data_IF_000764724518
#
_entry.id   IF_000764724518
#
_cell.length_a   1.000
_cell.length_b   1.000
_cell.length_c   1.000
_cell.angle_alpha   90.00
_cell.angle_beta   90.00
_cell.angle_gamma   90.00
#
_symmetry.space_group_name_H-M   'P 1'
#
loop_
_entity.id
_entity.type
_entity.pdbx_description
1 polymer ?
#
# COMPACT_ATOMS: atom_id res chain seq x y z
N UNK A 1 2.32 -25.23 19.92
CA UNK A 1 1.78 -25.67 19.10
C UNK A 1 0.10 -25.38 19.26
N UNK A 2 -0.63 -24.73 19.12
CA UNK A 2 -2.22 -24.97 18.94
C UNK A 2 -3.02 -25.69 17.73
N UNK A 3 -2.84 -27.00 17.92
CA UNK A 3 -4.00 -27.70 17.14
C UNK A 3 -5.40 -27.65 16.48
N UNK A 4 -6.02 -27.29 17.63
CA UNK A 4 -7.29 -27.20 17.81
C UNK A 4 -7.88 -25.96 17.44
N UNK A 5 -6.65 -25.04 17.29
CA UNK A 5 -6.93 -23.22 16.82
C UNK A 5 -7.45 -23.32 15.76
N UNK A 6 -8.92 -22.94 15.19
CA UNK A 6 -9.59 -22.45 13.85
C UNK A 6 -8.74 -21.27 13.57
N UNK A 7 -7.75 -21.25 12.97
CA UNK A 7 -7.25 -20.23 12.02
C UNK A 7 -8.03 -19.51 10.77
N UNK A 8 -8.95 -19.85 10.40
CA UNK A 8 -9.72 -19.41 9.33
C UNK A 8 -10.85 -18.52 10.13
N UNK A 9 -11.16 -18.55 10.96
CA UNK A 9 -12.19 -18.03 11.74
C UNK A 9 -11.54 -17.05 12.90
N UNK A 10 -10.41 -17.73 13.35
CA UNK A 10 -10.06 -16.38 14.60
C UNK A 10 -8.36 -16.35 14.34
N UNK A 11 -7.98 -16.64 13.33
CA UNK A 11 -6.63 -16.52 12.65
C UNK A 11 -6.43 -14.83 12.84
N UNK A 12 -6.46 -14.15 13.73
CA UNK A 12 -6.12 -12.30 13.96
C UNK A 12 -4.35 -12.19 13.15
N UNK A 13 -4.19 -12.28 11.34
CA UNK A 13 -2.90 -11.99 11.41
C UNK A 13 -3.28 -10.05 10.51
N UNK A 14 -2.10 -9.75 10.59
CA UNK A 14 -1.80 -7.91 9.48
C UNK A 14 -2.55 -8.42 8.30
N UNK A 15 -3.28 -8.62 7.45
CA UNK A 15 -3.23 -8.36 5.85
C UNK A 15 -2.29 -7.89 5.50
N UNK A 16 -1.20 -8.08 4.90
CA UNK A 16 -0.01 -7.43 4.62
C UNK A 16 -0.60 -6.95 2.87
N UNK A 17 0.40 -6.55 1.71
CA UNK A 17 -0.37 -6.65 0.77
C UNK A 17 -1.52 -7.04 0.18
N UNK A 18 -2.67 -7.75 0.65
CA UNK A 18 -3.57 -8.61 0.52
C UNK A 18 -4.81 -7.40 0.49
N UNK A 19 -4.70 -6.33 1.14
CA UNK A 19 -5.77 -5.11 1.66
C UNK A 19 -5.31 -4.29 0.32
N UNK A 20 -4.29 -4.02 -0.31
CA UNK A 20 -4.07 -3.02 -1.07
C UNK A 20 -5.01 -2.61 -2.60
N UNK A 21 -5.52 -3.99 -3.09
CA UNK A 21 -6.60 -3.67 -4.12
C UNK A 21 -7.79 -2.48 -3.40
N UNK A 22 -8.64 -3.08 -1.79
CA UNK A 22 -9.26 -2.81 -1.82
C UNK A 22 -8.78 -1.06 -1.22
N UNK A 23 -8.02 -0.64 -0.68
CA UNK A 23 -7.69 0.58 -0.25
C UNK A 23 -7.50 1.80 -1.77
N UNK A 24 -6.85 1.13 -2.44
CA UNK A 24 -6.76 1.44 -3.97
C UNK A 24 -8.30 1.52 -4.50
N UNK A 25 -9.13 0.73 -4.73
CA UNK A 25 -10.76 1.19 -5.15
C UNK A 25 -10.91 2.52 -3.95
N UNK A 26 -11.13 2.37 -3.08
CA UNK A 26 -11.92 3.75 -1.69
C UNK A 26 -10.87 4.33 -2.72
N UNK A 27 -9.15 4.67 -2.76
CA UNK A 27 -8.62 6.02 -3.48
C UNK A 27 -9.51 6.47 -4.84
N UNK A 28 -9.80 5.77 -5.42
CA UNK A 28 -10.62 5.91 -6.81
C UNK A 28 -11.75 6.33 -6.26
N UNK A 29 -12.75 6.07 -5.26
CA UNK A 29 -14.21 6.51 -4.93
C UNK A 29 -14.42 7.57 -4.64
N UNK A 30 -13.42 7.68 -3.60
CA UNK A 30 -13.37 9.24 -2.94
C UNK A 30 -12.39 10.02 -3.94
N UNK A 31 -12.01 10.11 -4.98
CA UNK A 31 -11.51 10.93 -6.15
C UNK A 31 -9.92 10.87 -5.56
N UNK A 32 -9.36 10.73 -4.78
CA UNK A 32 -7.87 10.70 -4.71
C UNK A 32 -6.55 10.53 -5.32
N UNK A 33 -7.08 9.56 -6.33
CA UNK A 33 -6.58 8.90 -7.49
C UNK A 33 -7.38 8.74 -8.63
N UNK A 34 -6.90 8.64 -9.42
CA UNK A 34 -7.43 8.30 -11.35
C UNK A 34 -6.34 7.12 -11.52
N UNK A 35 -7.31 6.25 -12.63
CA UNK A 35 -6.60 5.08 -13.06
C UNK A 35 -5.34 5.24 -13.91
N UNK A 36 -5.51 6.51 -14.69
CA UNK A 36 -4.64 7.04 -15.60
C UNK A 36 -3.63 8.01 -14.82
N UNK A 37 -2.92 8.05 -13.56
CA UNK A 37 -2.83 9.27 -12.55
C UNK A 37 -1.20 7.88 -12.32
N UNK A 38 0.21 8.87 -13.00
CA UNK A 38 0.94 8.05 -12.90
C UNK A 38 1.73 8.84 -11.49
N UNK A 39 2.58 8.17 -11.00
CA UNK A 39 3.19 8.61 -9.82
C UNK A 39 4.73 8.09 -9.95
N UNK A 40 5.78 9.00 -9.43
CA UNK A 40 7.30 7.96 -9.55
C UNK A 40 7.62 7.88 -8.12
N UNK A 41 7.83 6.53 -8.01
CA UNK A 41 8.18 5.74 -6.62
C UNK A 41 9.91 5.74 -6.72
N UNK A 42 10.53 6.37 -5.71
CA UNK A 42 11.75 6.13 -5.88
C UNK A 42 12.35 5.25 -4.25
N UNK A 43 11.15 4.43 -4.43
CA UNK A 43 11.54 3.54 -3.42
C UNK A 43 11.45 3.76 -1.83
N UNK A 44 10.96 4.86 -1.50
CA UNK A 44 10.83 4.93 -0.23
C UNK A 44 9.66 6.34 -0.43
N UNK A 45 8.58 6.62 0.64
CA UNK A 45 7.77 7.61 0.38
C UNK A 45 8.32 8.14 2.07
N UNK A 46 7.64 9.92 1.81
CA UNK A 46 7.93 10.73 3.04
C UNK A 46 7.22 11.44 3.33
N UNK A 47 5.77 11.53 4.31
CA UNK A 47 5.03 12.41 4.86
C UNK A 47 5.24 13.92 4.33
N UNK A 48 4.52 14.82 4.17
CA UNK A 48 4.75 16.59 3.86
C UNK A 48 5.08 16.35 5.49
N UNK A 49 6.35 17.28 5.69
CA UNK A 49 6.37 17.60 7.27
C UNK A 49 6.95 16.49 8.03
N UNK A 50 7.27 15.65 7.77
CA UNK A 50 8.32 14.37 8.59
C UNK A 50 9.47 14.04 7.84
N UNK A 51 10.56 13.78 8.84
CA UNK A 51 12.06 13.08 8.21
C UNK A 51 11.56 11.77 7.98
N UNK A 52 11.03 11.02 8.80
CA UNK A 52 10.67 9.59 8.38
C UNK A 52 10.43 9.16 7.24
N UNK A 53 11.30 8.17 6.18
CA UNK A 53 11.27 7.96 5.41
C UNK A 53 10.58 6.30 5.28
N UNK A 54 9.49 6.15 4.90
CA UNK A 54 8.71 4.97 5.01
C UNK A 54 9.05 4.08 3.56
N UNK A 55 9.76 2.88 3.45
CA UNK A 55 10.63 2.37 2.33
C UNK A 55 9.37 1.25 1.64
N UNK A 56 9.86 0.99 0.31
CA UNK A 56 9.40 0.36 -0.26
C UNK A 56 9.98 -1.20 0.19
N UNK A 57 9.11 -2.21 -0.60
CA UNK A 57 9.78 -3.53 -0.45
C UNK A 57 11.67 -3.86 -1.41
N UNK A 58 11.07 -2.85 -2.86
CA UNK A 58 12.25 -3.00 -3.56
C UNK A 58 13.11 -1.53 -3.34
N UNK A 59 13.93 -1.80 -2.91
CA UNK A 59 15.05 -0.62 -2.81
C UNK A 59 15.30 0.07 -3.78
N UNK A 60 15.22 0.13 -4.73
CA UNK A 60 15.60 0.77 -6.36
C UNK A 60 14.08 1.45 -6.78
N UNK A 61 13.26 1.28 -6.06
CA UNK A 61 12.07 1.75 -6.30
C UNK A 61 11.37 0.91 -7.66
N UNK A 62 10.02 1.55 -8.31
CA UNK A 62 9.23 0.99 -9.39
C UNK A 62 9.68 1.72 -10.30
N UNK A 63 10.06 3.10 -10.30
CA UNK A 63 9.90 3.97 -11.41
C UNK A 63 8.52 4.66 -11.90
N UNK A 64 8.44 4.91 -12.74
CA UNK A 64 6.96 5.52 -13.37
C UNK A 64 5.91 4.18 -13.04
N UNK A 65 4.46 4.51 -12.16
CA UNK A 65 4.01 3.09 -11.73
C UNK A 65 2.49 4.03 -11.92
N UNK A 66 1.68 3.22 -12.33
CA UNK A 66 0.42 3.67 -12.27
C UNK A 66 -0.64 2.75 -11.48
N UNK A 67 -1.68 3.34 -11.38
CA UNK A 67 -3.22 2.25 -10.77
C UNK A 67 -3.34 0.99 -10.91
N UNK A 68 -2.57 0.55 -12.32
CA UNK A 68 -2.87 -1.19 -12.92
C UNK A 68 -1.50 -1.60 -11.97
N UNK A 69 -0.29 -1.23 -11.97
CA UNK A 69 0.85 -1.41 -11.79
C UNK A 69 1.20 -1.15 -10.21
N UNK A 70 1.25 0.23 -9.34
CA UNK A 70 1.03 0.26 -8.14
C UNK A 70 -0.07 -0.16 -7.16
N UNK A 71 0.46 -1.43 -6.91
CA UNK A 71 -0.40 -1.98 -5.37
C UNK A 71 0.66 -1.21 -4.70
N UNK A 72 0.33 0.10 -4.06
CA UNK A 72 0.39 0.46 -3.41
C UNK A 72 1.33 0.64 -1.96
N UNK A 73 2.71 0.29 -1.59
CA UNK A 73 3.43 0.26 -0.74
C UNK A 73 3.50 1.24 0.45
N UNK A 74 2.92 2.59 -0.15
CA UNK A 74 3.55 4.07 0.49
C UNK A 74 2.67 4.39 0.50
N UNK A 75 1.22 4.77 -0.60
CA UNK A 75 0.34 5.82 -0.50
C UNK A 75 -0.52 5.67 0.66
N UNK A 76 -0.50 4.21 1.23
CA UNK A 76 -1.25 4.50 2.50
C UNK A 76 -1.61 5.82 3.73
N UNK A 77 -0.50 5.94 3.59
CA UNK A 77 0.44 7.55 4.35
C UNK A 77 0.02 8.69 3.56
N UNK A 78 -0.16 8.55 2.26
CA UNK A 78 -0.66 9.58 1.44
C UNK A 78 -1.91 10.47 2.07
N UNK A 79 -2.51 9.35 2.24
CA UNK A 79 -3.83 9.49 2.89
C UNK A 79 -4.55 9.96 4.19
N UNK A 80 -3.71 9.38 5.09
CA UNK A 80 -3.51 10.00 6.75
C UNK A 80 -2.55 11.79 6.73
#
# INVERSE_FOLDING_TARGET
MKPLFDRVLRGQYPPGSTLKPFIGLAGLEHKITTMHQTLFCPGYYQLPNKSHKYRDWKKWGHGKVNFRYCYYPVMWMSIL
#
